data_IF_503683098745
#
_entry.id   IF_503683098745
#
_cell.length_a   1.000
_cell.length_b   1.000
_cell.length_c   1.000
_cell.angle_alpha   90.00
_cell.angle_beta   90.00
_cell.angle_gamma   90.00
#
_symmetry.space_group_name_H-M   'P 1'
#
loop_
_entity.id
_entity.type
_entity.pdbx_description
1 polymer ?
#
# COMPACT_ATOMS: atom_id res chain seq x y z
N UNK A 1 30.54 25.17 -64.28
CA UNK A 1 30.47 26.56 -63.98
C UNK A 1 28.94 26.44 -64.14
N UNK A 2 27.87 26.57 -63.79
CA UNK A 2 27.90 26.11 -62.28
C UNK A 2 26.23 26.30 -62.10
N UNK A 3 25.99 24.89 -60.98
CA UNK A 3 24.95 24.99 -59.89
C UNK A 3 23.45 24.65 -60.16
N UNK A 4 23.19 23.79 -60.09
CA UNK A 4 21.70 23.36 -60.04
C UNK A 4 21.39 23.60 -58.40
N UNK A 5 20.49 24.42 -58.33
CA UNK A 5 19.48 24.87 -57.17
C UNK A 5 18.80 23.59 -56.69
N UNK A 6 19.01 22.57 -55.82
CA UNK A 6 18.22 21.95 -54.89
C UNK A 6 17.25 22.56 -54.40
N UNK A 7 15.77 23.07 -54.74
CA UNK A 7 15.07 23.56 -53.65
C UNK A 7 14.46 22.65 -52.55
N UNK A 8 15.62 22.97 -51.44
CA UNK A 8 15.17 21.93 -50.67
C UNK A 8 14.44 22.68 -49.57
N UNK A 9 13.63 22.19 -49.49
CA UNK A 9 11.79 22.45 -48.70
C UNK A 9 11.99 21.51 -47.70
N UNK A 10 12.60 22.09 -46.47
CA UNK A 10 12.77 21.23 -44.99
C UNK A 10 11.24 20.56 -44.35
N UNK A 11 11.28 19.31 -44.73
CA UNK A 11 10.39 19.01 -44.03
C UNK A 11 10.26 18.69 -42.77
N UNK A 12 10.20 19.18 -41.66
CA UNK A 12 10.38 19.37 -40.47
C UNK A 12 10.51 17.90 -39.72
N UNK A 13 11.66 17.31 -39.05
CA UNK A 13 11.18 15.94 -38.80
C UNK A 13 9.94 15.93 -37.49
N UNK A 14 9.40 15.33 -37.85
CA UNK A 14 7.93 14.61 -36.62
C UNK A 14 8.86 14.33 -35.80
N UNK A 15 9.14 15.09 -34.59
CA UNK A 15 9.55 14.38 -33.91
C UNK A 15 8.23 14.11 -32.57
N UNK A 16 7.30 13.08 -33.10
CA UNK A 16 6.94 12.18 -32.43
C UNK A 16 8.29 11.12 -31.99
N UNK A 17 9.20 11.24 -31.17
CA UNK A 17 10.16 10.45 -30.64
C UNK A 17 9.32 9.47 -30.10
N UNK A 18 9.03 8.19 -30.56
CA UNK A 18 8.37 7.09 -30.07
C UNK A 18 9.09 6.94 -28.69
N UNK A 19 8.60 6.99 -27.69
CA UNK A 19 9.19 6.74 -26.41
C UNK A 19 9.15 5.09 -26.37
N UNK A 20 10.04 4.81 -26.84
CA UNK A 20 10.59 3.17 -26.42
C UNK A 20 9.51 2.92 -25.46
N UNK A 21 8.22 1.96 -25.89
CA UNK A 21 7.41 1.56 -25.02
C UNK A 21 8.38 0.42 -24.20
N UNK A 22 8.26 1.00 -22.98
CA UNK A 22 9.04 -0.25 -21.69
C UNK A 22 8.31 -0.99 -21.74
N UNK A 23 8.69 -2.05 -21.65
CA UNK A 23 7.35 -2.97 -21.23
C UNK A 23 6.63 -3.13 -19.74
N UNK A 24 6.05 -2.47 -19.53
CA UNK A 24 5.35 -2.37 -18.16
C UNK A 24 6.10 -3.44 -17.37
N UNK A 25 6.79 -3.34 -16.48
CA UNK A 25 6.59 -4.70 -15.43
C UNK A 25 5.38 -5.15 -14.29
N UNK A 26 5.48 -5.63 -14.18
CA UNK A 26 4.50 -6.18 -12.80
C UNK A 26 4.37 -5.30 -11.64
N UNK A 27 5.55 -5.04 -10.79
CA UNK A 27 5.62 -3.59 -10.43
C UNK A 27 5.34 -2.12 -10.62
N UNK A 28 5.62 -1.98 -11.90
CA UNK A 28 4.90 -0.50 -12.89
C UNK A 28 3.62 -0.42 -12.59
N UNK A 29 2.58 -1.76 -12.99
CA UNK A 29 1.78 -1.97 -13.16
C UNK A 29 0.41 -1.81 -11.71
N UNK A 30 1.58 -2.44 -10.33
CA UNK A 30 0.83 -2.34 -9.12
C UNK A 30 1.00 -0.56 -8.59
N UNK A 31 1.99 -0.30 -8.99
CA UNK A 31 2.48 0.88 -8.35
C UNK A 31 1.65 2.36 -9.42
N UNK A 32 1.65 2.17 -10.70
CA UNK A 32 0.71 3.14 -11.14
C UNK A 32 -0.75 3.46 -10.67
N UNK A 33 -0.96 1.78 -9.96
CA UNK A 33 -2.65 1.52 -9.60
C UNK A 33 -2.58 3.10 -8.14
N UNK A 34 -1.40 3.43 -7.38
CA UNK A 34 -1.65 3.92 -6.40
C UNK A 34 -0.93 5.33 -6.49
N UNK A 35 -2.06 5.98 -6.28
CA UNK A 35 -1.65 7.61 -6.32
C UNK A 35 -0.52 8.08 -5.26
N UNK A 36 -0.67 7.92 -4.37
CA UNK A 36 -0.49 8.49 -2.78
C UNK A 36 0.83 7.43 -2.36
N UNK A 37 2.14 8.14 -2.18
CA UNK A 37 3.52 8.08 -1.82
C UNK A 37 3.22 7.29 -0.53
N UNK A 38 2.46 7.77 0.25
CA UNK A 38 2.01 7.16 1.95
C UNK A 38 1.50 5.74 1.34
N UNK A 39 0.28 5.71 0.74
CA UNK A 39 -0.28 4.63 0.48
C UNK A 39 0.53 3.56 -0.32
N UNK A 40 1.53 3.95 -0.98
CA UNK A 40 2.36 2.99 -2.12
C UNK A 40 3.44 2.58 -0.78
N UNK A 41 4.03 3.27 -0.20
CA UNK A 41 5.15 3.19 1.26
C UNK A 41 4.00 2.12 2.19
N UNK A 42 2.89 2.09 2.97
CA UNK A 42 2.14 1.17 3.03
C UNK A 42 2.11 -0.55 2.82
N UNK A 43 1.55 -0.37 1.59
CA UNK A 43 1.02 -1.30 0.70
C UNK A 43 2.12 -1.89 0.08
N UNK A 44 3.99 -1.27 0.03
CA UNK A 44 4.77 -2.35 -0.38
C UNK A 44 5.27 -2.75 1.44
N UNK A 45 5.46 -2.17 2.60
CA UNK A 45 5.74 -2.88 3.47
C UNK A 45 4.60 -3.70 4.30
N UNK A 46 3.29 -3.85 3.42
CA UNK A 46 2.71 -4.67 4.14
C UNK A 46 2.47 -6.20 2.78
N UNK A 47 2.95 -5.35 1.36
CA UNK A 47 3.63 -6.97 0.48
C UNK A 47 4.37 -7.62 1.17
N UNK A 48 5.74 -6.51 1.38
CA UNK A 48 6.98 -7.44 2.40
C UNK A 48 6.64 -8.17 2.70
N UNK A 49 5.63 -8.95 3.73
CA UNK A 49 5.67 -9.67 4.57
C UNK A 49 5.13 -11.31 4.10
N UNK A 50 3.79 -10.96 3.08
CA UNK A 50 3.80 -12.10 2.19
C UNK A 50 5.13 -12.55 1.35
N UNK A 51 5.68 -11.66 0.58
CA UNK A 51 7.07 -12.20 -0.13
C UNK A 51 8.10 -13.09 0.47
N UNK A 52 7.98 -12.08 1.98
CA UNK A 52 8.60 -13.19 2.98
C UNK A 52 8.51 -14.28 3.31
N UNK A 53 7.00 -14.45 3.54
CA UNK A 53 6.06 -16.07 3.40
C UNK A 53 6.50 -16.84 2.47
N UNK A 54 6.43 -16.77 1.41
CA UNK A 54 7.14 -17.14 0.17
C UNK A 54 8.44 -17.39 0.39
N UNK A 55 8.94 -17.05 1.09
CA UNK A 55 10.50 -17.35 0.76
C UNK A 55 11.07 -16.22 -0.30
N UNK A 56 10.65 -15.76 -0.80
CA UNK A 56 10.90 -14.80 -2.20
C UNK A 56 11.69 -13.33 -1.28
N UNK A 57 12.49 -13.27 -2.06
CA UNK A 57 13.27 -11.85 -1.97
C UNK A 57 12.71 -10.62 -1.73
N UNK A 58 12.49 -9.95 -0.60
CA UNK A 58 11.93 -8.90 -0.37
C UNK A 58 12.06 -7.43 -0.34
N UNK A 59 14.02 -7.51 -0.79
CA UNK A 59 14.56 -6.15 -1.37
C UNK A 59 15.62 -6.52 -2.57
N UNK A 60 15.31 -5.75 -3.54
CA UNK A 60 14.66 -4.53 -3.76
C UNK A 60 13.32 -5.28 -3.90
N UNK A 61 12.26 -4.69 -3.49
CA UNK A 61 10.65 -4.54 -3.47
C UNK A 61 10.39 -5.32 -4.81
N UNK A 62 10.75 -4.76 -5.76
CA UNK A 62 10.64 -4.46 -7.13
C UNK A 62 10.69 -6.25 -7.90
N UNK A 63 12.38 -6.24 -7.90
CA UNK A 63 12.48 -8.18 -7.94
C UNK A 63 11.70 -8.70 -7.53
N UNK A 64 11.92 -8.57 -6.19
CA UNK A 64 10.69 -9.77 -5.47
C UNK A 64 9.42 -9.68 -6.28
N UNK A 65 8.79 -8.96 -6.76
CA UNK A 65 7.27 -8.68 -7.05
C UNK A 65 7.20 -9.12 -8.42
N UNK A 66 8.26 -8.77 -9.13
CA UNK A 66 8.45 -8.99 -10.52
C UNK A 66 8.52 -11.09 -10.72
N UNK A 67 9.58 -11.14 -10.11
CA UNK A 67 10.08 -12.87 -9.59
C UNK A 67 8.21 -13.85 -9.24
N UNK A 68 7.53 -13.15 -8.23
CA UNK A 68 6.88 -13.97 -7.91
C UNK A 68 5.70 -13.68 -9.09
N UNK A 69 5.55 -12.62 -9.88
CA UNK A 69 4.50 -12.61 -11.11
C UNK A 69 5.01 -13.91 -12.22
N UNK A 70 6.75 -13.96 -11.92
CA UNK A 70 7.32 -15.03 -13.14
C UNK A 70 7.09 -16.33 -12.72
N UNK A 71 6.82 -16.65 -11.07
CA UNK A 71 6.75 -17.93 -10.58
C UNK A 71 4.97 -18.24 -10.65
N UNK A 72 4.41 -17.11 -10.64
CA UNK A 72 2.81 -17.51 -10.88
C UNK A 72 2.84 -18.14 -12.21
N UNK A 73 3.35 -17.05 -13.10
CA UNK A 73 3.02 -17.80 -15.00
C UNK A 73 3.69 -18.97 -15.17
N UNK A 74 4.88 -19.11 -14.22
CA UNK A 74 5.14 -20.56 -14.55
C UNK A 74 4.52 -21.57 -13.82
N UNK A 75 4.06 -21.65 -12.39
CA UNK A 75 3.53 -22.69 -11.80
C UNK A 75 2.18 -22.56 -11.80
N UNK A 76 1.32 -21.76 -12.48
CA UNK A 76 0.02 -21.61 -12.43
C UNK A 76 -0.35 -20.59 -11.46
N UNK A 77 -2.06 -19.82 -12.25
CA UNK A 77 -2.49 -18.89 -10.48
C UNK A 77 -3.43 -20.34 -9.40
N UNK A 78 -3.05 -21.78 -9.45
CA UNK A 78 -3.85 -22.44 -9.04
C UNK A 78 -2.96 -22.62 -7.40
N UNK A 79 -1.75 -23.04 -7.66
CA UNK A 79 -0.54 -22.53 -6.65
C UNK A 79 -0.03 -21.50 -6.23
N UNK A 80 -0.66 -20.26 -6.72
CA UNK A 80 -0.55 -19.28 -6.26
C UNK A 80 -2.18 -18.66 -4.98
N UNK A 81 -3.26 -19.32 -5.92
CA UNK A 81 -4.40 -19.09 -4.22
C UNK A 81 -4.22 -20.27 -3.75
N UNK A 82 -3.58 -21.75 -3.74
CA UNK A 82 -3.02 -22.16 -2.52
C UNK A 82 -1.76 -21.92 -1.69
N UNK A 83 -0.75 -21.00 -2.21
CA UNK A 83 -0.14 -20.55 -1.33
C UNK A 83 -0.88 -19.03 -0.82
N UNK A 84 -1.70 -18.35 -1.07
CA UNK A 84 -2.35 -17.07 -0.45
C UNK A 84 -3.43 -17.84 0.47
N UNK A 85 -3.81 -18.97 0.54
CA UNK A 85 -5.20 -20.03 1.49
C UNK A 85 -4.30 -20.14 2.47
N UNK A 86 -2.82 -20.94 2.36
CA UNK A 86 -2.21 -21.28 3.44
C UNK A 86 -1.35 -20.23 4.45
N UNK A 87 -0.91 -18.94 3.86
CA UNK A 87 -0.71 -17.57 4.85
C UNK A 87 -1.86 -17.25 5.76
N UNK A 88 -3.09 -17.45 4.69
CA UNK A 88 -4.27 -16.76 5.50
C UNK A 88 -4.76 -17.77 6.58
N UNK A 89 -4.54 -19.42 6.30
CA UNK A 89 -4.54 -20.27 7.90
C UNK A 89 -3.51 -20.14 8.44
N UNK A 90 -2.46 -19.54 8.56
CA UNK A 90 -1.26 -19.48 9.38
C UNK A 90 -1.44 -18.39 10.12
N UNK A 91 -1.87 -17.21 9.59
CA UNK A 91 -1.99 -16.11 9.94
C UNK A 91 -3.72 -16.27 10.80
N UNK A 92 -4.48 -16.98 10.67
CA UNK A 92 -5.52 -17.35 11.39
C UNK A 92 -4.99 -17.77 12.90
N UNK A 93 -4.11 -19.14 12.85
CA UNK A 93 -3.40 -19.48 14.22
C UNK A 93 -2.99 -18.19 14.42
N UNK A 94 -2.07 -17.10 14.04
CA UNK A 94 -1.68 -16.02 14.87
C UNK A 94 -2.46 -15.12 15.45
N UNK A 95 -3.84 -14.69 14.79
CA UNK A 95 -4.99 -14.42 15.56
C UNK A 95 -5.77 -14.61 16.55
N UNK A 96 -5.68 -15.98 16.64
CA UNK A 96 -6.34 -17.14 17.95
C UNK A 96 -5.33 -16.82 18.95
N UNK A 97 -3.81 -16.96 18.74
CA UNK A 97 -2.52 -16.74 19.44
C UNK A 97 -2.55 -15.11 20.12
N UNK A 98 -3.52 -14.34 19.78
CA UNK A 98 -3.68 -12.64 20.14
C UNK A 98 -2.56 -12.40 19.33
N UNK A 99 -1.29 -13.28 18.85
CA UNK A 99 -0.41 -12.17 18.52
C UNK A 99 -0.79 -11.10 17.20
N UNK A 100 -1.71 -11.25 16.32
CA UNK A 100 -2.12 -9.97 15.25
C UNK A 100 -3.72 -9.81 15.43
N UNK A 101 -4.08 -8.57 15.12
CA UNK A 101 -5.66 -8.61 14.75
C UNK A 101 -6.03 -9.18 13.42
N UNK A 102 -7.36 -9.30 13.11
CA UNK A 102 -8.41 -9.71 12.29
C UNK A 102 -7.96 -8.19 10.90
N UNK A 103 -8.07 -7.49 11.47
CA UNK A 103 -7.74 -5.95 10.95
C UNK A 103 -6.84 -5.92 10.38
N UNK A 104 -4.95 -6.38 10.62
CA UNK A 104 -3.93 -6.57 9.95
C UNK A 104 -3.73 -7.10 9.16
N UNK A 105 -4.32 -8.60 9.24
CA UNK A 105 -4.42 -10.22 8.26
C UNK A 105 -4.98 -9.05 6.87
N UNK A 106 -6.49 -8.21 7.11
CA UNK A 106 -6.88 -7.85 6.06
C UNK A 106 -6.17 -6.32 5.22
N UNK A 107 -5.11 -6.04 5.85
CA UNK A 107 -4.31 -4.83 5.43
C UNK A 107 -3.05 -5.79 4.79
N UNK A 108 -2.79 -6.84 5.09
CA UNK A 108 -2.09 -7.11 4.74
C UNK A 108 -2.52 -8.34 3.39
N UNK A 109 -3.92 -8.76 2.66
CA UNK A 109 -4.89 -9.50 1.62
C UNK A 109 -4.68 -8.29 0.89
N UNK A 110 -4.99 -6.83 1.21
CA UNK A 110 -5.67 -5.53 0.66
C UNK A 110 -4.33 -5.40 -0.82
N UNK A 111 -3.23 -5.27 -0.17
CA UNK A 111 -2.04 -4.79 -1.58
C UNK A 111 -1.80 -6.28 -2.37
N UNK A 112 -1.37 -7.18 -1.87
CA UNK A 112 -2.20 -8.51 -2.74
C UNK A 112 -2.93 -8.28 -3.88
N UNK A 113 -3.80 -8.54 -3.62
CA UNK A 113 -5.20 -8.03 -4.43
C UNK A 113 -4.92 -7.20 -5.20
N UNK A 114 -4.90 -6.34 -4.83
CA UNK A 114 -4.58 -4.83 -5.74
C UNK A 114 -2.93 -5.09 -6.86
N UNK A 115 -2.44 -5.98 -6.34
CA UNK A 115 -1.39 -6.27 -7.53
C UNK A 115 -1.86 -7.77 -8.55
N UNK A 116 -2.93 -8.41 -8.15
CA UNK A 116 -3.58 -8.94 -9.07
C UNK A 116 -4.31 -8.76 -10.03
N UNK A 117 -5.09 -7.56 -9.94
CA UNK A 117 -5.94 -6.84 -10.44
C UNK A 117 -5.34 -6.24 -11.24
N UNK A 118 -3.93 -5.31 -10.87
CA UNK A 118 -3.29 -4.84 -12.02
C UNK A 118 -2.41 -5.68 -12.76
N UNK A 119 -2.27 -6.93 -12.36
CA UNK A 119 -1.70 -7.78 -13.55
C UNK A 119 -2.17 -8.96 -13.84
N UNK A 120 -3.72 -8.77 -14.27
CA UNK A 120 -4.71 -9.81 -14.68
C UNK A 120 -4.72 -10.78 -14.46
N UNK A 121 -4.24 -11.15 -13.27
CA UNK A 121 -4.28 -12.40 -12.22
C UNK A 121 -5.79 -12.53 -12.23
N UNK A 122 -6.07 -13.36 -12.35
CA UNK A 122 -7.52 -14.12 -12.40
C UNK A 122 -7.81 -15.21 -11.28
N UNK A 123 -8.26 -15.14 -10.17
CA UNK A 123 -8.24 -15.75 -8.52
C UNK A 123 -10.00 -15.89 -8.31
N UNK A 124 -10.50 -16.88 -7.40
CA UNK A 124 -11.37 -16.86 -6.74
C UNK A 124 -11.69 -15.85 -5.21
N UNK A 125 -11.33 -14.60 -5.98
CA UNK A 125 -11.82 -13.87 -4.03
C UNK A 125 -12.46 -13.97 -3.54
N UNK A 126 -13.08 -14.84 -4.00
CA UNK A 126 -15.01 -15.28 -3.11
C UNK A 126 -14.56 -16.25 -1.79
N UNK A 127 -13.56 -17.08 -2.23
CA UNK A 127 -13.47 -18.14 -2.09
C UNK A 127 -12.18 -17.26 -0.70
N UNK A 128 -11.56 -17.20 -0.80
CA UNK A 128 -9.96 -16.44 -0.36
C UNK A 128 -10.14 -15.62 0.80
N UNK A 129 -11.45 -14.45 0.59
CA UNK A 129 -11.91 -13.32 1.50
C UNK A 129 -12.97 -14.24 2.66
N UNK A 130 -13.44 -15.58 1.94
CA UNK A 130 -14.19 -16.07 3.15
C UNK A 130 -13.49 -17.09 4.37
N UNK A 131 -12.29 -17.22 4.09
CA UNK A 131 -11.06 -17.51 4.83
C UNK A 131 -10.85 -16.28 6.09
N UNK A 132 -10.81 -15.32 5.37
CA UNK A 132 -10.62 -14.00 6.20
C UNK A 132 -11.53 -13.90 7.75
N UNK A 133 -11.01 -13.43 8.84
CA UNK A 133 -12.37 -13.33 9.65
C UNK A 133 -12.77 -11.77 9.89
N UNK A 134 -13.52 -11.21 10.34
CA UNK A 134 -14.26 -9.92 10.25
C UNK A 134 -13.21 -9.18 11.32
N UNK A 135 -12.92 -8.05 11.36
CA UNK A 135 -12.34 -7.47 12.41
C UNK A 135 -13.47 -6.21 12.94
N UNK A 136 -14.74 -7.51 13.51
CA UNK A 136 -15.14 -5.98 14.37
C UNK A 136 -14.76 -5.95 15.75
N UNK A 137 -14.28 -4.78 15.82
CA UNK A 137 -14.00 -4.29 17.15
C UNK A 137 -14.92 -2.83 16.83
N UNK A 138 -15.75 -2.05 17.55
CA UNK A 138 -15.92 -0.91 17.92
C UNK A 138 -14.78 -0.61 18.59
N UNK A 139 -13.57 0.54 18.00
CA UNK A 139 -12.88 0.89 18.68
C UNK A 139 -13.63 1.81 19.73
N UNK A 140 -12.86 1.70 21.02
CA UNK A 140 -12.81 2.30 22.13
C UNK A 140 -12.93 3.95 22.65
N UNK A 141 -13.06 4.46 21.00
CA UNK A 141 -12.61 5.51 20.74
C UNK A 141 -13.59 6.66 20.77
N UNK A 142 -14.28 6.07 22.31
CA UNK A 142 -14.99 7.65 22.99
C UNK A 142 -13.89 8.55 23.29
N UNK A 143 -14.81 9.87 22.35
CA UNK A 143 -14.66 11.26 22.65
C UNK A 143 -14.16 11.36 24.41
N UNK A 144 -13.31 12.46 25.07
CA UNK A 144 -12.95 12.41 25.92
C UNK A 144 -14.14 13.30 26.99
N UNK A 145 -14.61 13.06 28.30
CA UNK A 145 -15.36 13.95 28.38
C UNK A 145 -14.96 15.48 29.29
N UNK A 146 -15.86 16.30 29.59
CA UNK A 146 -15.17 17.51 30.01
C UNK A 146 -14.43 17.48 31.68
N UNK A 147 -15.03 16.41 32.16
CA UNK A 147 -14.11 16.41 33.68
C UNK A 147 -12.95 15.82 33.03
N UNK A 148 -13.12 14.64 32.15
CA UNK A 148 -11.27 14.21 31.76
C UNK A 148 -10.52 14.94 30.96
N UNK A 149 -10.93 15.94 30.59
CA UNK A 149 -10.35 17.05 30.29
C UNK A 149 -9.92 18.34 31.07
N UNK A 150 -10.48 18.44 31.69
CA UNK A 150 -10.50 19.13 33.33
C UNK A 150 -9.09 18.85 33.81
N UNK A 151 -9.42 17.38 34.26
CA UNK A 151 -8.69 16.72 34.63
C UNK A 151 -6.99 16.36 34.11
N UNK A 152 -6.98 16.23 32.77
CA UNK A 152 -5.67 16.58 31.97
C UNK A 152 -4.83 18.05 32.27
N UNK A 153 -5.94 19.33 32.31
CA UNK A 153 -5.65 20.55 32.91
C UNK A 153 -4.86 20.42 34.12
N UNK A 154 -5.62 19.78 34.78
CA UNK A 154 -5.01 20.04 36.30
C UNK A 154 -3.89 19.51 36.53
N UNK A 155 -3.21 18.60 36.47
CA UNK A 155 -1.96 17.70 36.62
C UNK A 155 -0.86 18.50 36.17
N UNK A 156 0.30 18.31 37.49
CA UNK A 156 1.52 19.47 36.88
C UNK A 156 2.04 18.90 35.73
N UNK A 157 1.59 19.35 34.43
CA UNK A 157 1.56 19.55 33.36
C UNK A 157 2.81 20.66 32.80
N UNK A 158 3.96 20.88 32.51
CA UNK A 158 4.64 21.97 31.97
C UNK A 158 3.42 22.58 30.99
N UNK A 159 4.22 24.24 31.62
CA UNK A 159 2.88 25.64 30.94
C UNK A 159 2.66 25.41 29.99
N UNK A 160 3.57 24.42 28.83
CA UNK A 160 3.92 24.13 27.11
C UNK A 160 2.39 23.14 26.93
N UNK A 161 2.34 22.49 27.46
CA UNK A 161 0.93 21.23 27.44
C UNK A 161 -0.61 21.81 26.85
N UNK A 162 -0.69 22.53 28.20
CA UNK A 162 -1.95 23.11 28.34
C UNK A 162 -2.37 23.92 27.11
N UNK A 163 -1.49 24.20 26.24
CA UNK A 163 -2.05 24.95 24.89
C UNK A 163 -2.16 24.28 24.16
N UNK A 164 -1.55 22.97 23.62
CA UNK A 164 -1.23 21.92 23.06
C UNK A 164 -2.36 21.06 23.07
N UNK A 165 -3.00 20.54 24.28
CA UNK A 165 -4.51 20.43 24.88
C UNK A 165 -5.27 21.15 24.55
N UNK A 166 -5.54 22.56 24.52
CA UNK A 166 -6.39 23.26 24.44
C UNK A 166 -7.19 23.13 22.77
N UNK A 167 -5.82 23.61 22.36
CA UNK A 167 -5.58 23.47 20.60
C UNK A 167 -6.28 22.18 20.23
N UNK A 168 -5.85 21.18 20.34
CA UNK A 168 -6.06 19.89 19.87
C UNK A 168 -7.79 19.64 19.89
N UNK A 169 -8.18 19.68 21.39
CA UNK A 169 -9.57 19.94 21.67
C UNK A 169 -10.31 20.76 21.20
N UNK A 170 -10.25 21.63 20.66
CA UNK A 170 -10.97 23.09 20.07
C UNK A 170 -11.24 23.09 18.75
N UNK A 171 -10.09 22.78 18.13
CA UNK A 171 -9.64 22.30 16.43
C UNK A 171 -10.22 21.04 16.25
N UNK A 172 -9.83 20.00 17.08
CA UNK A 172 -9.92 18.77 15.96
C UNK A 172 -8.92 18.41 15.38
N UNK A 173 -7.66 18.86 15.54
CA UNK A 173 -6.57 18.87 14.56
C UNK A 173 -5.92 17.57 14.86
N UNK A 174 -5.54 16.61 13.52
CA UNK A 174 -4.54 15.72 14.00
C UNK A 174 -3.62 16.12 14.65
N UNK A 175 -2.26 15.08 15.43
CA UNK A 175 -1.34 15.34 15.85
C UNK A 175 0.07 15.56 14.75
N UNK A 176 -0.11 15.20 13.59
CA UNK A 176 0.41 15.23 12.21
C UNK A 176 0.22 16.80 11.73
N UNK A 177 -0.75 17.58 11.71
CA UNK A 177 -1.30 18.74 11.81
C UNK A 177 0.19 19.54 12.26
N UNK A 178 0.34 19.43 13.53
CA UNK A 178 1.49 20.36 14.18
C UNK A 178 3.10 20.13 13.07
N UNK A 179 3.19 19.62 12.58
CA UNK A 179 4.14 19.88 11.23
C UNK A 179 3.80 20.75 10.11
N UNK A 180 2.55 21.27 10.19
CA UNK A 180 2.27 22.50 9.06
C UNK A 180 2.00 23.58 9.83
N UNK A 181 1.92 24.04 11.03
CA UNK A 181 1.91 24.68 12.34
C UNK A 181 3.35 25.51 12.39
N UNK A 182 4.38 24.62 11.60
CA UNK A 182 6.08 25.05 12.02
C UNK A 182 6.23 26.76 11.03
#
# INVERSE_FOLDING_TARGET
MGIELVNQRNESPDTRTLFPKSKKTAYSKFSYAIASEQTRDYYVRKFKVFLEYLEIPKEPFEDGVNLLYEQIQKEGTQWFSEALIDFIVDYKQKITRKQITAGTLRNYYKPIKLFCDMNDILLNWKLIARGIPSSKRAAMDRAPTLDEIHKLLEFPTDERVKPIILVMVSTGIRMESWEYLK
#
